data_IF_798962491027
#
_entry.id   IF_798962491027
#
_cell.length_a   1.000
_cell.length_b   1.000
_cell.length_c   1.000
_cell.angle_alpha   90.00
_cell.angle_beta   90.00
_cell.angle_gamma   90.00
#
_symmetry.space_group_name_H-M   'P 1'
#
loop_
_entity.id
_entity.type
_entity.pdbx_description
1 polymer ?
#
# COMPACT_ATOMS: atom_id res chain seq x y z
N UNK A 1 25.33 -30.55 6.37
CA UNK A 1 24.09 -30.25 7.11
C UNK A 1 24.19 -29.13 6.16
N UNK A 2 23.10 -28.62 5.32
CA UNK A 2 22.78 -27.81 5.27
C UNK A 2 21.40 -27.17 5.71
N UNK A 3 21.52 -26.10 5.92
CA UNK A 3 19.99 -25.50 6.81
C UNK A 3 19.24 -24.52 5.86
N UNK A 4 17.99 -25.35 6.25
CA UNK A 4 17.10 -24.53 4.77
C UNK A 4 15.91 -23.44 5.53
N UNK A 5 15.70 -22.65 5.30
CA UNK A 5 15.08 -21.72 5.95
C UNK A 5 13.38 -22.14 5.88
N UNK A 6 12.73 -22.37 7.35
CA UNK A 6 11.65 -22.78 7.09
C UNK A 6 10.06 -22.12 6.51
N UNK A 7 10.88 -20.57 6.45
CA UNK A 7 9.99 -19.76 5.88
C UNK A 7 8.95 -19.63 6.91
N UNK A 8 8.82 -19.87 7.91
CA UNK A 8 7.49 -19.23 9.14
C UNK A 8 7.92 -19.27 10.23
N UNK A 9 9.11 -18.97 10.58
CA UNK A 9 9.79 -18.44 12.08
C UNK A 9 9.80 -17.12 11.69
N UNK A 10 10.13 -16.40 13.25
CA UNK A 10 10.43 -14.64 12.41
C UNK A 10 11.55 -14.32 11.86
N UNK A 11 13.07 -15.22 12.16
CA UNK A 11 14.10 -14.62 11.27
C UNK A 11 13.50 -15.34 9.60
N UNK A 12 12.87 -16.12 9.25
CA UNK A 12 12.88 -16.27 7.95
C UNK A 12 11.34 -15.56 7.22
N UNK A 13 10.65 -14.65 8.13
CA UNK A 13 9.75 -13.43 8.05
C UNK A 13 10.86 -12.27 7.71
N UNK A 14 11.26 -12.04 8.89
CA UNK A 14 12.11 -11.06 8.52
C UNK A 14 13.67 -11.10 7.96
N UNK A 15 14.11 -12.47 7.24
CA UNK A 15 14.73 -12.13 5.95
C UNK A 15 14.00 -11.79 4.44
N UNK A 16 12.64 -12.47 4.35
CA UNK A 16 12.00 -12.22 3.19
C UNK A 16 11.62 -11.35 3.50
N UNK A 17 11.08 -10.36 4.56
CA UNK A 17 10.73 -8.79 4.32
C UNK A 17 12.06 -7.83 3.73
N UNK A 18 13.52 -8.13 3.90
CA UNK A 18 14.75 -7.51 3.93
C UNK A 18 14.37 -7.77 2.13
N UNK A 19 14.92 -8.85 1.76
CA UNK A 19 14.69 -9.04 0.41
C UNK A 19 13.80 -8.90 -0.43
N UNK A 20 12.60 -8.52 0.22
CA UNK A 20 11.44 -7.59 -0.53
C UNK A 20 11.59 -6.35 -0.78
N UNK A 21 11.96 -5.25 0.42
CA UNK A 21 12.84 -4.33 0.53
C UNK A 21 13.60 -4.04 -0.60
N UNK A 22 14.42 -4.82 -0.27
CA UNK A 22 15.68 -4.69 -1.11
C UNK A 22 15.12 -4.55 -2.60
N UNK A 23 14.63 -5.47 -3.31
CA UNK A 23 13.79 -5.66 -4.72
C UNK A 23 12.97 -4.35 -4.99
N UNK A 24 12.77 -3.77 -3.95
CA UNK A 24 11.78 -2.58 -4.13
C UNK A 24 12.19 -1.37 -4.25
N UNK A 25 13.59 -1.11 -3.64
CA UNK A 25 14.64 -0.37 -3.52
C UNK A 25 15.52 -0.62 -5.63
N UNK A 26 16.13 -1.79 -5.52
CA UNK A 26 16.59 -2.21 -6.84
C UNK A 26 15.58 -1.62 -7.50
N UNK A 27 14.09 -1.85 -8.04
CA UNK A 27 12.52 -1.57 -8.77
C UNK A 27 12.72 0.18 -9.00
N UNK A 28 12.96 0.46 -8.08
CA UNK A 28 12.81 1.85 -8.09
C UNK A 28 13.95 2.79 -8.63
N UNK A 29 15.79 2.42 -8.56
CA UNK A 29 16.32 2.66 -9.04
C UNK A 29 16.47 2.80 -10.40
N UNK A 30 15.35 1.88 -11.30
CA UNK A 30 15.00 1.83 -12.50
C UNK A 30 14.24 3.25 -12.95
N UNK A 31 13.55 3.58 -12.03
CA UNK A 31 12.62 4.87 -12.41
C UNK A 31 13.08 6.39 -12.03
N UNK A 32 12.57 7.20 -12.85
CA UNK A 32 13.07 9.11 -12.04
C UNK A 32 12.09 9.12 -11.14
N UNK A 33 10.94 9.11 -10.58
CA UNK A 33 10.36 9.04 -9.43
C UNK A 33 9.29 8.04 -9.32
N UNK A 34 9.37 8.07 -7.54
CA UNK A 34 8.91 6.46 -7.00
C UNK A 34 8.03 7.70 -5.70
N UNK A 35 6.77 6.96 -5.21
CA UNK A 35 5.97 6.92 -4.43
C UNK A 35 5.78 6.08 -3.32
N UNK A 36 5.32 6.13 -1.75
CA UNK A 36 4.91 5.27 -1.24
C UNK A 36 3.43 6.05 -0.82
N UNK A 37 2.30 5.13 -1.39
CA UNK A 37 1.24 5.88 -0.88
C UNK A 37 0.29 4.79 0.04
N UNK A 38 -0.47 6.15 0.93
CA UNK A 38 -1.22 4.80 1.62
C UNK A 38 -2.62 5.61 1.34
N UNK A 39 -3.73 4.16 0.70
CA UNK A 39 -4.46 4.56 0.74
C UNK A 39 -5.71 4.68 1.95
N UNK A 40 -6.63 5.29 2.40
CA UNK A 40 -7.52 5.00 3.38
C UNK A 40 -8.58 4.72 2.90
N UNK A 41 -9.76 4.85 4.17
CA UNK A 41 -11.50 4.63 3.56
C UNK A 41 -11.71 6.14 4.82
N UNK A 42 -12.89 7.13 4.46
CA UNK A 42 -13.10 7.68 5.25
C UNK A 42 -14.75 6.52 6.06
N UNK A 43 -15.42 7.36 6.82
CA UNK A 43 -16.64 6.16 7.25
C UNK A 43 -17.90 6.10 6.33
N UNK A 44 -18.11 7.08 5.36
CA UNK A 44 -19.13 6.46 4.41
C UNK A 44 -19.02 5.44 3.56
N UNK A 45 -17.56 5.20 3.00
CA UNK A 45 -16.88 4.70 2.43
C UNK A 45 -16.30 3.34 3.20
N UNK A 46 -16.32 3.25 3.64
CA UNK A 46 -15.41 2.33 4.79
C UNK A 46 -16.33 1.03 4.66
N UNK A 47 -15.63 -0.28 4.03
CA UNK A 47 -16.34 -1.69 3.51
C UNK A 47 -16.81 -2.74 4.76
N UNK A 48 -17.89 -3.04 5.01
CA UNK A 48 -18.15 -4.21 5.82
C UNK A 48 -17.91 -5.54 5.54
N UNK A 49 -17.48 -6.39 6.25
CA UNK A 49 -17.23 -7.47 5.56
C UNK A 49 -18.38 -8.36 5.90
N UNK A 50 -18.93 -9.13 4.87
CA UNK A 50 -20.10 -9.85 4.57
C UNK A 50 -20.13 -11.02 4.37
N UNK A 51 -20.55 -12.02 5.35
CA UNK A 51 -20.80 -13.42 5.05
C UNK A 51 -21.23 -13.92 3.56
N UNK A 52 -19.73 -14.68 2.78
CA UNK A 52 -20.24 -15.15 1.41
C UNK A 52 -21.30 -16.10 1.42
N UNK A 53 -21.94 -16.47 2.28
CA UNK A 53 -22.90 -17.72 2.41
C UNK A 53 -24.47 -17.06 2.66
N UNK A 54 -24.47 -16.46 3.37
CA UNK A 54 -25.89 -15.97 4.22
C UNK A 54 -25.73 -14.33 3.82
N UNK A 55 -24.86 -13.97 2.90
CA UNK A 55 -24.88 -12.65 2.85
C UNK A 55 -25.45 -11.47 4.38
N UNK A 56 -24.95 -11.80 5.32
CA UNK A 56 -25.05 -10.88 6.24
C UNK A 56 -24.16 -10.16 6.42
N UNK A 57 -24.17 -9.27 7.59
CA UNK A 57 -23.03 -8.12 7.18
C UNK A 57 -22.77 -8.39 8.74
N UNK A 58 -21.66 -8.46 9.03
CA UNK A 58 -20.40 -8.74 9.87
C UNK A 58 -20.26 -7.36 10.74
N UNK A 59 -19.78 -7.81 12.27
CA UNK A 59 -19.11 -6.91 12.93
C UNK A 59 -18.01 -5.96 12.76
N UNK A 60 -17.28 -6.35 11.39
CA UNK A 60 -15.98 -5.95 11.16
C UNK A 60 -16.51 -5.02 10.05
N UNK A 61 -14.96 -4.27 9.45
CA UNK A 61 -14.80 -4.04 8.75
C UNK A 61 -13.62 -4.62 7.53
N UNK A 62 -13.61 -4.96 6.34
CA UNK A 62 -12.93 -5.75 5.45
C UNK A 62 -12.29 -4.71 4.35
N UNK A 63 -11.38 -5.68 4.07
CA UNK A 63 -10.40 -5.00 2.81
C UNK A 63 -10.96 -5.85 1.38
N UNK A 64 -11.07 -4.69 0.47
CA UNK A 64 -11.80 -4.92 -0.43
C UNK A 64 -10.80 -4.84 -1.90
N UNK A 65 -10.21 -6.09 -2.40
CA UNK A 65 -9.36 -6.35 -3.63
C UNK A 65 -10.14 -5.57 -4.95
N UNK A 66 -11.05 -5.28 -4.51
CA UNK A 66 -11.72 -4.45 -6.10
C UNK A 66 -11.46 -3.53 -6.09
N UNK A 67 -11.33 -2.20 -4.92
CA UNK A 67 -10.88 -0.69 -4.93
C UNK A 67 -9.84 -0.71 -5.37
N UNK A 68 -8.71 -1.24 -4.86
CA UNK A 68 -7.17 -0.80 -5.09
C UNK A 68 -6.99 -1.63 -6.83
N UNK A 69 -7.75 -2.74 -7.23
CA UNK A 69 -7.91 -3.26 -9.01
C UNK A 69 -8.44 -1.83 -9.69
N UNK A 70 -9.79 -1.24 -9.44
CA UNK A 70 -10.38 0.14 -9.91
C UNK A 70 -9.18 0.82 -9.82
N UNK A 71 -8.68 1.41 -8.42
CA UNK A 71 -7.78 2.72 -8.39
C UNK A 71 -6.62 1.96 -9.53
N UNK A 72 -5.70 1.13 -9.32
CA UNK A 72 -4.62 0.68 -10.65
C UNK A 72 -5.30 0.97 -11.70
N UNK A 73 -6.69 0.39 -12.35
CA UNK A 73 -7.06 1.01 -13.73
C UNK A 73 -7.45 2.17 -14.33
N UNK A 74 -8.50 3.07 -12.52
CA UNK A 74 -8.00 4.37 -13.12
C UNK A 74 -6.67 5.99 -13.58
N UNK A 75 -6.02 5.15 -12.32
CA UNK A 75 -4.56 6.02 -12.01
C UNK A 75 -3.85 5.08 -13.65
N UNK A 76 -4.06 4.39 -14.29
CA UNK A 76 -3.28 3.88 -15.57
C UNK A 76 -4.03 4.65 -16.72
N UNK A 77 -5.34 4.47 -16.41
CA UNK A 77 -6.07 5.48 -17.60
C UNK A 77 -6.22 6.92 -17.75
N UNK A 78 -5.72 7.47 -16.51
CA UNK A 78 -6.00 8.92 -15.92
C UNK A 78 -4.28 9.38 -16.18
N UNK A 79 -3.66 8.68 -16.24
CA UNK A 79 -2.16 9.64 -16.04
C UNK A 79 -1.77 10.10 -17.76
N UNK A 80 -1.30 10.77 -17.62
CA UNK A 80 -0.79 11.73 -19.00
C UNK A 80 0.37 11.54 -19.81
N UNK A 81 1.65 10.70 -18.74
CA UNK A 81 2.84 10.62 -19.20
C UNK A 81 3.14 8.67 -19.76
N UNK A 82 4.08 8.98 -20.51
CA UNK A 82 3.95 7.20 -21.60
C UNK A 82 4.79 6.34 -21.02
N UNK A 83 5.32 6.94 -19.67
CA UNK A 83 5.78 5.60 -19.09
C UNK A 83 5.10 4.56 -18.06
N UNK A 84 5.68 3.63 -17.66
CA UNK A 84 4.98 2.53 -17.36
C UNK A 84 5.03 2.44 -15.82
N UNK A 85 3.67 2.46 -14.95
CA UNK A 85 3.38 2.39 -13.62
C UNK A 85 3.46 1.26 -13.58
N UNK A 86 4.53 0.68 -12.12
CA UNK A 86 4.40 -0.36 -11.65
C UNK A 86 4.41 -0.14 -10.36
N UNK A 87 3.92 -1.72 -9.51
CA UNK A 87 3.37 -1.15 -7.80
C UNK A 87 3.85 -2.35 -7.29
N UNK A 88 3.86 -2.44 -6.28
CA UNK A 88 4.14 -2.88 -5.05
C UNK A 88 2.95 -3.01 -3.58
N UNK A 89 1.93 -3.64 -3.85
CA UNK A 89 1.08 -3.14 -2.53
C UNK A 89 0.63 -4.45 -1.56
N UNK A 90 0.53 -3.70 -0.58
CA UNK A 90 -0.55 -4.81 0.43
C UNK A 90 -1.59 -4.08 1.30
N UNK A 91 -2.60 -4.91 1.71
CA UNK A 91 -3.45 -4.08 2.70
C UNK A 91 -3.09 -4.28 3.86
N UNK A 92 -3.43 -4.13 4.67
CA UNK A 92 -3.65 -3.88 6.39
C UNK A 92 -4.87 -3.42 7.24
N UNK A 93 -4.94 -3.99 8.19
CA UNK A 93 -5.71 -3.50 8.96
C UNK A 93 -5.05 -3.00 10.35
N UNK A 94 -5.72 -1.35 10.79
CA UNK A 94 -5.03 -0.27 11.57
C UNK A 94 -4.32 -1.39 12.84
N UNK A 95 -3.66 -1.87 13.41
CA UNK A 95 -3.80 -2.03 14.73
C UNK A 95 -4.68 -1.43 16.05
N UNK A 96 -4.87 -0.52 16.32
CA UNK A 96 -5.75 0.17 16.91
C UNK A 96 -7.39 0.17 16.71
N UNK A 97 -7.54 0.21 15.29
CA UNK A 97 -8.71 0.54 15.24
C UNK A 97 -9.33 -0.53 14.19
N UNK A 98 -8.60 -1.21 13.30
CA UNK A 98 -9.12 -2.31 12.87
C UNK A 98 -9.27 -1.82 11.52
N UNK A 99 -9.22 -0.72 11.05
CA UNK A 99 -9.75 -0.11 9.89
C UNK A 99 -9.43 -0.75 8.81
N UNK A 100 -9.47 -0.94 7.59
CA UNK A 100 -8.96 -1.30 6.53
C UNK A 100 -8.16 -0.40 5.82
N UNK A 101 -6.93 -0.26 5.30
CA UNK A 101 -6.06 0.63 4.78
C UNK A 101 -5.03 -0.31 3.77
N UNK A 102 -4.78 0.71 2.64
CA UNK A 102 -3.64 -0.47 1.86
C UNK A 102 -2.29 0.67 1.21
N UNK A 103 -1.17 0.13 1.45
CA UNK A 103 0.00 0.71 1.40
C UNK A 103 0.56 0.30 0.07
N UNK A 104 1.38 1.05 -0.90
CA UNK A 104 1.24 0.83 -2.23
C UNK A 104 2.65 1.50 -2.36
N UNK A 105 3.77 1.02 -3.16
CA UNK A 105 4.80 1.00 -3.56
C UNK A 105 4.78 1.47 -5.27
N UNK A 106 4.44 2.85 -5.91
CA UNK A 106 4.45 3.19 -6.96
C UNK A 106 5.52 3.68 -7.76
N UNK A 107 5.86 2.79 -8.87
CA UNK A 107 6.96 3.13 -9.51
C UNK A 107 6.80 3.61 -10.98
N UNK A 108 7.57 4.53 -11.00
CA UNK A 108 7.68 5.32 -12.23
C UNK A 108 6.49 6.06 -12.56
N UNK A 109 5.79 6.81 -11.31
CA UNK A 109 4.64 7.28 -11.22
C UNK A 109 5.25 8.90 -10.82
N UNK A 110 4.50 9.52 -11.70
CA UNK A 110 5.09 11.32 -11.95
C UNK A 110 3.84 12.32 -11.39
N UNK A 111 4.29 13.17 -10.36
CA UNK A 111 3.19 13.53 -9.70
C UNK A 111 3.68 15.49 -10.13
N UNK A 112 2.57 16.00 -10.61
CA UNK A 112 2.87 17.15 -10.43
C UNK A 112 2.11 18.72 -9.66
N UNK A 113 1.17 17.49 -8.62
CA UNK A 113 0.11 18.42 -8.13
C UNK A 113 0.61 18.23 -6.47
N UNK A 114 1.84 17.44 -6.30
CA UNK A 114 2.26 17.06 -4.82
C UNK A 114 1.99 18.89 -3.99
N UNK A 115 1.39 18.42 -2.74
CA UNK A 115 1.56 19.58 -2.12
C UNK A 115 1.73 18.83 -0.72
N UNK A 116 2.44 19.83 0.39
CA UNK A 116 2.83 19.25 1.78
C UNK A 116 1.41 19.20 2.74
N UNK A 117 1.31 18.24 3.27
CA UNK A 117 0.11 17.87 4.18
C UNK A 117 0.72 18.20 5.18
N UNK A 118 1.73 17.60 5.57
CA UNK A 118 2.38 17.45 7.25
C UNK A 118 4.18 17.28 7.12
N UNK A 119 4.14 17.41 8.40
CA UNK A 119 6.16 17.04 8.51
C UNK A 119 5.94 16.04 10.11
N UNK A 120 6.10 15.02 9.53
CA UNK A 120 6.18 13.88 10.73
C UNK A 120 7.19 14.36 12.01
N UNK A 121 6.81 14.25 13.33
CA UNK A 121 8.23 14.04 14.20
C UNK A 121 9.83 14.03 14.49
N UNK A 122 10.28 12.71 13.21
CA UNK A 122 10.63 12.20 12.80
C UNK A 122 11.16 12.77 11.44
N UNK A 123 10.51 14.11 11.18
CA UNK A 123 10.95 15.06 9.89
C UNK A 123 10.95 14.36 8.79
N UNK A 124 10.37 13.54 8.71
CA UNK A 124 9.42 13.23 7.21
C UNK A 124 8.53 14.05 6.19
N UNK A 125 8.41 14.46 5.31
CA UNK A 125 7.35 15.12 4.53
C UNK A 125 6.47 14.21 4.11
N UNK A 126 5.01 14.33 4.25
CA UNK A 126 3.98 13.80 4.20
C UNK A 126 3.12 14.81 2.78
N UNK A 127 2.97 14.13 1.83
CA UNK A 127 2.36 14.90 0.68
C UNK A 127 0.87 14.28 0.41
N UNK A 128 -0.03 15.34 0.01
CA UNK A 128 -1.38 14.58 -0.98
C UNK A 128 -1.08 15.24 -2.11
N UNK A 129 -2.30 14.60 -2.71
CA UNK A 129 -2.12 14.77 -4.36
C UNK A 129 -3.41 14.61 -4.69
N UNK A 130 -4.36 15.98 -5.55
CA UNK A 130 -5.60 15.98 -5.97
C UNK A 130 -5.69 15.02 -7.10
N UNK A 131 -5.16 14.71 -7.80
CA UNK A 131 -5.25 13.58 -8.97
C UNK A 131 -5.65 11.79 -8.11
N UNK A 132 -4.51 11.90 -7.39
CA UNK A 132 -4.46 10.76 -6.37
C UNK A 132 -5.82 10.62 -6.03
N UNK A 133 -6.45 11.21 -5.00
CA UNK A 133 -7.45 11.63 -4.18
C UNK A 133 -9.00 11.18 -5.21
N UNK A 134 -9.11 11.52 -6.08
CA UNK A 134 -10.13 11.77 -7.23
C UNK A 134 -9.78 10.11 -8.25
N UNK A 135 -8.62 9.67 -8.40
CA UNK A 135 -8.21 8.40 -8.72
C UNK A 135 -8.97 7.24 -7.89
N UNK A 136 -8.79 7.58 -6.04
CA UNK A 136 -9.36 7.07 -5.43
C UNK A 136 -10.65 7.09 -5.14
N UNK A 137 -11.56 7.92 -5.78
CA UNK A 137 -13.11 8.36 -5.49
C UNK A 137 -13.63 9.31 -4.37
N UNK A 138 -12.33 10.12 -3.65
CA UNK A 138 -12.45 10.22 -2.78
C UNK A 138 -12.75 9.28 -1.53
N UNK A 139 -12.43 7.92 -1.75
CA UNK A 139 -13.24 7.54 -0.46
C UNK A 139 -12.46 7.15 1.04
N UNK A 140 -11.80 8.12 0.98
CA UNK A 140 -11.21 8.21 1.51
C UNK A 140 -9.65 9.49 1.63
N UNK A 141 -8.70 9.46 2.68
CA UNK A 141 -7.32 9.97 2.39
C UNK A 141 -6.63 9.57 1.42
N UNK A 142 -6.09 9.67 0.85
CA UNK A 142 -4.64 9.19 -0.14
C UNK A 142 -3.55 10.49 0.31
N UNK A 143 -2.20 9.68 1.42
CA UNK A 143 -1.05 10.25 1.87
C UNK A 143 -0.15 9.63 0.86
N UNK A 144 1.08 10.58 0.68
CA UNK A 144 2.25 10.25 -0.35
C UNK A 144 3.15 10.26 0.29
N UNK A 145 4.27 9.50 0.59
CA UNK A 145 5.94 9.92 1.02
C UNK A 145 6.82 9.58 0.07
N UNK A 146 7.91 9.54 0.30
CA UNK A 146 9.25 9.20 0.02
C UNK A 146 9.21 7.29 -0.28
N UNK A 147 10.12 7.12 -1.11
CA UNK A 147 10.26 5.67 -0.73
C UNK A 147 11.61 5.62 -0.40
N UNK A 148 11.36 4.51 0.85
CA UNK A 148 12.98 4.45 1.45
C UNK A 148 12.41 3.03 1.87
N UNK A 149 14.30 2.34 2.30
CA UNK A 149 14.08 1.19 2.67
C UNK A 149 13.36 0.65 3.48
N UNK A 150 12.81 1.53 4.52
CA UNK A 150 11.81 1.47 5.58
C UNK A 150 10.25 1.38 4.96
N UNK A 151 9.75 1.81 4.10
CA UNK A 151 8.88 1.69 3.86
C UNK A 151 8.41 0.48 2.90
N UNK A 152 9.50 0.23 1.93
CA UNK A 152 9.27 -0.81 1.21
C UNK A 152 9.36 -2.29 2.39
N UNK A 153 10.41 -2.50 3.20
CA UNK A 153 10.05 -3.07 4.33
C UNK A 153 9.08 -3.30 5.20
N UNK A 154 8.19 -2.05 5.38
CA UNK A 154 6.80 -2.17 6.22
C UNK A 154 5.81 -2.53 5.59
N UNK A 155 5.61 -2.47 3.92
CA UNK A 155 4.84 -2.80 3.14
C UNK A 155 4.78 -4.38 2.50
N UNK A 156 6.45 -4.99 2.63
CA UNK A 156 6.24 -6.44 2.81
C UNK A 156 5.78 -7.34 3.81
N UNK A 157 6.36 -6.60 5.24
CA UNK A 157 6.09 -7.20 6.52
C UNK A 157 4.32 -7.67 6.10
N UNK A 158 3.20 -6.75 5.43
CA UNK A 158 1.81 -7.07 5.84
C UNK A 158 1.58 -8.17 4.64
N UNK A 159 2.27 -8.15 3.39
CA UNK A 159 1.97 -8.92 2.44
C UNK A 159 2.51 -10.53 3.15
N UNK A 160 3.02 -10.69 4.03
CA UNK A 160 4.05 -11.64 4.04
C UNK A 160 2.43 -12.41 5.72
N UNK A 161 2.25 -11.44 6.64
CA UNK A 161 1.19 -11.37 8.02
C UNK A 161 0.22 -12.07 6.93
N UNK A 162 -0.48 -11.72 5.59
CA UNK A 162 -1.89 -12.56 5.06
C UNK A 162 -1.13 -13.86 4.20
N UNK A 163 -0.15 -14.42 4.00
CA UNK A 163 0.09 -15.37 3.00
C UNK A 163 0.03 -16.51 3.83
N UNK A 164 0.01 -16.53 5.37
CA UNK A 164 0.79 -17.53 6.49
C UNK A 164 -0.21 -17.05 7.59
N UNK A 165 -1.60 -17.10 7.12
CA UNK A 165 -2.77 -17.45 8.05
C UNK A 165 -2.38 -16.22 9.75
N UNK A 166 -1.90 -15.49 9.86
CA UNK A 166 -2.24 -14.50 10.98
C UNK A 166 -3.79 -13.20 10.48
#
# INVERSE_FOLDING_TARGET
>A
FIEIPCGKCIGCRLAYSRMWADRCLAEATLHDSNYFVTLTYNDENLPDAVNPETGEIGPYKTLVKRDVQLFMKRLRKNYKHDNKIRFFLAGEYGSQTGRPHYHAILFGLKLDDLELYKRTPLGFNLYTSEFLNRVWEYKGYVVVADVTWETCAYTARYILKKQKGE
#
